data_IF_448994703787
#
_entry.id   IF_448994703787
#
_cell.length_a   1.000
_cell.length_b   1.000
_cell.length_c   1.000
_cell.angle_alpha   90.00
_cell.angle_beta   90.00
_cell.angle_gamma   90.00
#
_symmetry.space_group_name_H-M   'P 1'
#
loop_
_entity.id
_entity.type
_entity.pdbx_description
1 polymer ?
#
# COMPACT_ATOMS: atom_id res chain seq x y z
N UNK A 1 -41.55 17.06 -15.66
CA UNK A 1 -41.11 15.86 -15.83
C UNK A 1 -39.63 15.90 -16.59
N UNK A 2 -38.85 15.77 -16.18
CA UNK A 2 -38.03 15.17 -15.78
C UNK A 2 -36.63 15.72 -15.20
N UNK A 3 -36.25 15.96 -14.24
CA UNK A 3 -35.27 16.48 -13.52
C UNK A 3 -34.05 15.02 -14.02
N UNK A 4 -32.48 16.22 -14.48
CA UNK A 4 -31.30 15.84 -14.91
C UNK A 4 -30.57 14.84 -13.56
N UNK A 5 -31.10 13.92 -13.04
CA UNK A 5 -30.11 13.72 -11.58
C UNK A 5 -28.88 12.65 -12.60
N UNK A 6 -28.01 13.19 -13.03
CA UNK A 6 -26.43 11.86 -12.74
C UNK A 6 -25.11 13.59 -12.72
N UNK A 7 -24.92 14.13 -11.89
CA UNK A 7 -23.25 15.01 -11.54
C UNK A 7 -22.81 15.49 -10.60
N UNK A 8 -22.94 14.35 -9.90
CA UNK A 8 -22.12 13.95 -8.48
C UNK A 8 -21.70 12.42 -8.36
N UNK A 9 -20.33 12.23 -8.17
CA UNK A 9 -19.27 12.96 -8.47
C UNK A 9 -17.95 12.01 -8.75
N UNK A 10 -17.61 11.82 -10.05
CA UNK A 10 -16.54 10.82 -10.69
C UNK A 10 -15.19 11.02 -9.86
N UNK A 11 -14.90 12.35 -9.38
CA UNK A 11 -13.79 13.00 -8.39
C UNK A 11 -13.64 11.75 -6.95
N UNK A 12 -14.81 11.74 -6.42
CA UNK A 12 -14.61 10.79 -4.80
C UNK A 12 -14.20 9.37 -4.87
N UNK A 13 -14.70 8.64 -6.15
CA UNK A 13 -14.37 7.36 -7.04
C UNK A 13 -12.58 7.25 -6.85
N UNK A 14 -12.09 8.31 -8.06
CA UNK A 14 -11.03 8.66 -8.47
C UNK A 14 -9.91 8.49 -7.41
N UNK A 15 -10.13 9.36 -5.84
CA UNK A 15 -9.72 9.81 -4.85
C UNK A 15 -9.55 8.24 -4.05
N UNK A 16 -10.84 7.50 -3.60
CA UNK A 16 -10.80 6.29 -3.02
C UNK A 16 -9.67 5.39 -3.70
N UNK A 17 -10.16 5.27 -4.72
CA UNK A 17 -9.03 4.18 -6.11
C UNK A 17 -7.65 4.83 -5.30
N UNK A 18 -7.27 5.71 -5.54
CA UNK A 18 -5.76 6.39 -5.65
C UNK A 18 -5.36 6.15 -3.74
N UNK A 19 -6.07 6.40 -3.14
CA UNK A 19 -5.92 6.26 -1.48
C UNK A 19 -5.66 4.78 -1.33
N UNK A 20 -6.46 4.02 -2.20
CA UNK A 20 -6.38 2.29 -1.73
C UNK A 20 -5.03 1.97 -2.15
N UNK A 21 -4.47 2.43 -3.23
CA UNK A 21 -3.68 2.06 -4.31
C UNK A 21 -2.22 2.70 -3.26
N UNK A 22 -2.35 3.81 -2.67
CA UNK A 22 -1.19 3.82 -1.99
C UNK A 22 -0.92 3.53 -0.68
N UNK A 23 -2.56 3.01 0.39
CA UNK A 23 -2.30 2.01 1.36
C UNK A 23 -2.00 0.49 1.30
N UNK A 24 -2.31 0.08 0.01
CA UNK A 24 -1.30 -1.24 -0.53
C UNK A 24 0.08 -1.27 -0.72
N UNK A 25 0.50 -0.43 -1.50
CA UNK A 25 1.96 -0.35 -1.51
C UNK A 25 2.26 -0.01 -0.14
N UNK A 26 1.90 0.70 0.78
CA UNK A 26 2.55 1.06 1.74
C UNK A 26 2.24 -0.60 2.95
N UNK A 27 1.30 -1.10 2.69
CA UNK A 27 1.29 -2.54 3.25
C UNK A 27 2.43 -3.72 3.19
N UNK A 28 2.51 -3.23 1.47
CA UNK A 28 3.54 -4.39 1.06
C UNK A 28 4.91 -3.59 1.68
N UNK A 29 5.13 -2.56 1.50
CA UNK A 29 6.50 -2.24 1.84
C UNK A 29 6.66 -2.48 3.21
N UNK A 30 5.60 -2.59 4.15
CA UNK A 30 6.05 -2.71 5.59
C UNK A 30 6.77 -4.23 5.72
N UNK A 31 5.77 -5.08 5.18
CA UNK A 31 6.10 -6.02 5.14
C UNK A 31 7.04 -6.88 3.94
N UNK A 32 7.09 -6.15 3.34
CA UNK A 32 8.50 -7.06 2.63
C UNK A 32 9.86 -6.54 2.98
N UNK A 33 9.91 -5.37 3.28
CA UNK A 33 11.10 -4.14 3.19
C UNK A 33 11.40 -4.64 4.83
N UNK A 34 10.57 -3.82 6.06
CA UNK A 34 10.21 -3.78 7.20
C UNK A 34 10.62 -5.22 8.17
N UNK A 35 9.68 -5.96 7.55
CA UNK A 35 9.59 -7.70 8.09
C UNK A 35 8.94 -7.75 8.82
N UNK A 36 7.56 -6.74 8.81
CA UNK A 36 6.22 -6.82 9.67
C UNK A 36 5.72 -7.98 9.11
N UNK A 37 4.61 -8.48 10.59
CA UNK A 37 3.81 -9.49 9.74
C UNK A 37 2.59 -9.07 9.67
N UNK A 38 1.70 -9.63 8.90
CA UNK A 38 0.32 -9.10 8.27
C UNK A 38 -0.28 -8.40 9.36
N UNK A 39 -0.26 -9.48 10.54
CA UNK A 39 -1.12 -8.86 11.47
C UNK A 39 -0.87 -7.83 12.28
N UNK A 40 0.32 -7.74 12.70
CA UNK A 40 1.04 -6.24 12.68
C UNK A 40 0.95 -5.28 12.29
N UNK A 41 0.84 -5.44 10.48
CA UNK A 41 0.41 -4.43 10.26
C UNK A 41 -0.93 -4.30 9.69
N UNK A 42 -1.77 -5.08 10.02
CA UNK A 42 -3.25 -5.27 9.96
C UNK A 42 -3.78 -4.13 11.45
N UNK A 43 -3.31 -4.57 12.29
CA UNK A 43 -3.83 -4.15 13.48
C UNK A 43 -3.06 -2.44 13.19
N UNK A 44 -1.73 -2.06 12.56
CA UNK A 44 -1.48 -0.21 12.57
C UNK A 44 -2.51 0.44 11.99
N UNK A 45 -3.27 -0.54 10.65
CA UNK A 45 -3.79 0.13 9.87
C UNK A 45 -5.58 -0.03 10.14
N UNK A 46 -5.63 -0.69 10.71
CA UNK A 46 -7.54 -1.07 11.66
C UNK A 46 -8.22 -2.13 10.76
N UNK A 47 -7.04 -2.87 9.85
CA UNK A 47 -7.69 -3.78 9.11
C UNK A 47 -7.81 -5.02 9.55
N UNK A 48 -8.03 -6.29 9.02
CA UNK A 48 -7.52 -7.60 9.22
C UNK A 48 -6.40 -7.87 8.50
N UNK A 49 -6.13 -8.87 8.72
CA UNK A 49 -4.76 -9.52 8.18
C UNK A 49 -4.56 -10.11 6.99
N UNK A 50 -6.07 -10.68 6.72
CA UNK A 50 -6.17 -10.98 5.54
C UNK A 50 -6.08 -9.80 4.29
N UNK A 51 -6.73 -8.44 4.98
CA UNK A 51 -6.52 -7.66 3.57
C UNK A 51 -5.48 -7.12 3.84
N UNK A 52 -4.62 -6.89 4.06
CA UNK A 52 -2.74 -7.03 4.06
C UNK A 52 -2.41 -8.11 2.79
N UNK A 53 -2.58 -9.15 3.67
CA UNK A 53 -2.27 -10.32 2.50
C UNK A 53 -2.78 -10.05 1.51
N UNK A 54 -3.92 -9.69 1.04
CA UNK A 54 -4.66 -9.03 -0.19
C UNK A 54 -3.71 -8.12 -1.05
N UNK A 55 -3.56 -7.24 -0.22
CA UNK A 55 -2.77 -5.98 -0.75
C UNK A 55 -1.55 -6.32 -1.42
N UNK A 56 -0.59 -7.21 -0.46
CA UNK A 56 0.71 -7.93 -1.25
C UNK A 56 0.59 -8.19 -2.07
N UNK A 57 -0.79 -9.22 -2.02
CA UNK A 57 -0.73 -9.89 -3.92
C UNK A 57 -1.38 -9.07 -4.87
N UNK A 58 -1.89 -7.92 -4.49
CA UNK A 58 -2.35 -6.98 -5.90
C UNK A 58 -1.17 -5.71 -6.34
N UNK A 59 -0.25 -5.94 -5.41
CA UNK A 59 0.99 -5.02 -5.41
C UNK A 59 1.95 -6.01 -6.50
N UNK A 60 2.30 -7.59 -5.41
CA UNK A 60 2.82 -8.31 -6.54
C UNK A 60 2.51 -8.80 -8.02
N UNK A 61 1.38 -9.20 -7.75
CA UNK A 61 0.59 -8.90 -9.57
C UNK A 61 0.68 -8.22 -10.59
N UNK A 62 1.06 -6.38 -10.09
CA UNK A 62 1.06 -5.55 -10.61
C UNK A 62 2.49 -5.10 -11.16
N UNK A 63 3.90 -5.81 -9.96
CA UNK A 63 4.75 -5.62 -10.30
C UNK A 63 5.74 -6.69 -11.95
N UNK A 64 4.59 -7.26 -12.61
CA UNK A 64 4.57 -7.59 -13.54
C UNK A 64 5.07 -6.63 -15.06
N UNK A 65 3.90 -4.94 -14.38
CA UNK A 65 4.52 -4.07 -14.90
C UNK A 65 5.54 -3.18 -14.77
N UNK A 66 6.97 -2.59 -16.01
CA UNK A 66 8.10 -2.74 -15.21
C UNK A 66 7.93 -1.15 -15.14
N UNK A 67 6.84 -0.08 -15.51
CA UNK A 67 6.95 0.76 -15.05
C UNK A 67 6.39 1.15 -13.34
N UNK A 68 5.99 0.11 -12.84
CA UNK A 68 5.07 -0.03 -12.03
C UNK A 68 6.03 -0.77 -10.67
N UNK A 69 7.17 -1.42 -10.96
CA UNK A 69 7.92 -2.59 -10.08
C UNK A 69 8.96 -1.24 -10.13
N UNK A 70 9.65 -0.57 -11.30
CA UNK A 70 10.72 0.48 -10.85
C UNK A 70 10.43 1.35 -9.80
N UNK A 71 9.10 2.18 -9.65
CA UNK A 71 8.43 3.13 -8.76
C UNK A 71 7.90 2.28 -7.66
N UNK A 72 7.80 1.29 -7.02
CA UNK A 72 8.00 0.25 -6.07
C UNK A 72 9.25 0.29 -5.23
N UNK A 73 10.03 -0.24 -6.19
CA UNK A 73 11.94 -0.13 -6.02
C UNK A 73 11.91 1.02 -5.49
N UNK A 74 11.43 2.47 -5.99
CA UNK A 74 12.18 3.28 -5.08
C UNK A 74 11.73 3.15 -4.03
N UNK A 75 11.05 3.32 -3.89
CA UNK A 75 10.03 3.32 -2.47
C UNK A 75 10.80 2.17 -1.38
N UNK A 76 11.46 1.16 -1.74
CA UNK A 76 11.65 0.02 -0.86
C UNK A 76 13.18 0.60 -0.78
N UNK A 77 13.99 1.15 -1.04
CA UNK A 77 15.15 2.03 -1.59
C UNK A 77 14.81 3.28 -0.61
N UNK A 78 14.26 3.79 -0.75
CA UNK A 78 14.10 5.14 0.35
C UNK A 78 13.57 4.45 1.68
N UNK A 79 12.79 3.52 1.81
CA UNK A 79 13.05 2.87 3.37
C UNK A 79 13.52 2.21 3.49
N UNK A 80 14.52 1.81 2.63
CA UNK A 80 15.99 0.78 3.31
C UNK A 80 17.17 2.31 3.91
N UNK A 81 16.92 3.06 3.30
CA UNK A 81 18.15 3.79 3.88
C UNK A 81 17.57 4.79 4.77
N UNK A 82 16.22 5.00 5.31
CA UNK A 82 16.22 5.47 6.47
C UNK A 82 15.90 4.74 7.44
N UNK A 83 15.18 3.44 7.50
CA UNK A 83 15.26 2.29 8.13
C UNK A 83 16.29 0.72 8.22
N UNK A 84 17.02 1.12 7.32
CA UNK A 84 18.32 -0.18 7.44
C UNK A 84 18.98 -0.25 8.73
N UNK A 85 19.41 -1.33 8.64
CA UNK A 85 19.90 -1.82 10.08
C UNK A 85 20.80 -0.86 11.15
N UNK A 86 21.00 0.44 10.16
CA UNK A 86 21.78 1.82 11.34
C UNK A 86 20.40 2.07 11.88
N UNK A 87 19.40 2.50 11.68
CA UNK A 87 18.22 3.08 12.15
C UNK A 87 16.90 2.08 12.57
N UNK A 88 16.95 0.64 13.05
CA UNK A 88 15.83 -0.25 13.89
C UNK A 88 16.62 -0.70 14.78
N UNK A 89 16.80 0.39 15.69
CA UNK A 89 17.51 -0.29 17.44
C UNK A 89 16.42 -1.23 17.35
N UNK A 90 17.05 -2.73 17.85
CA UNK A 90 16.24 -3.68 18.64
C UNK A 90 15.12 -3.70 19.47
N UNK A 91 13.76 -3.67 19.03
CA UNK A 91 13.25 -3.66 19.68
C UNK A 91 12.83 -5.17 20.12
N UNK A 92 13.51 -5.98 21.18
CA UNK A 92 13.05 -6.75 21.91
C UNK A 92 11.78 -7.08 22.74
#
# INVERSE_FOLDING_TARGET
>A
MTAMASDRPLWRRDSRRTTCHVRQIAMYVCHVVLRLSLSEIGAAFGRDRTTVGHACNVVEDRRDDASFDAFVSAIERVVLSVFGPAGIGSHE
#
